data_IF_503991002860
#
_entry.id   IF_503991002860
#
_cell.length_a   1.000
_cell.length_b   1.000
_cell.length_c   1.000
_cell.angle_alpha   90.00
_cell.angle_beta   90.00
_cell.angle_gamma   90.00
#
_symmetry.space_group_name_H-M   'P 1'
#
loop_
_entity.id
_entity.type
_entity.pdbx_description
1 polymer ?
#
# COMPACT_ATOMS: atom_id res chain seq x y z
N UNK A 1 -36.77 4.49 -66.84
CA UNK A 1 -36.01 5.97 -67.12
C UNK A 1 -35.80 5.61 -65.68
N UNK A 2 -35.05 6.45 -64.96
CA UNK A 2 -34.71 6.14 -63.79
C UNK A 2 -35.00 5.57 -62.30
N UNK A 3 -34.04 4.89 -61.93
CA UNK A 3 -33.54 4.68 -60.25
C UNK A 3 -33.58 6.30 -59.69
N UNK A 4 -34.87 6.49 -59.21
CA UNK A 4 -34.76 8.09 -57.75
C UNK A 4 -33.99 7.46 -56.92
N UNK A 5 -33.00 8.40 -56.32
CA UNK A 5 -31.90 7.78 -55.78
C UNK A 5 -32.46 7.50 -53.97
N UNK A 6 -31.34 7.15 -52.99
CA UNK A 6 -32.06 7.15 -51.84
C UNK A 6 -31.84 8.37 -51.49
N UNK A 7 -32.97 8.88 -50.90
CA UNK A 7 -32.70 10.50 -50.01
C UNK A 7 -32.90 10.21 -48.87
N UNK A 8 -31.85 10.60 -47.65
CA UNK A 8 -32.46 10.59 -46.65
C UNK A 8 -33.32 11.63 -46.41
N UNK A 9 -34.48 10.55 -45.91
CA UNK A 9 -35.57 11.38 -44.80
C UNK A 9 -35.86 11.67 -43.52
N UNK A 10 -35.84 12.66 -43.64
CA UNK A 10 -36.55 13.66 -41.93
C UNK A 10 -38.25 13.72 -41.90
N UNK A 11 -38.30 13.54 -40.89
CA UNK A 11 -39.91 13.53 -40.42
C UNK A 11 -39.99 14.39 -38.82
N UNK A 12 -40.85 15.52 -38.86
CA UNK A 12 -41.40 15.57 -37.30
C UNK A 12 -42.80 15.08 -37.29
N UNK A 13 -42.79 14.31 -35.92
CA UNK A 13 -43.94 14.56 -34.93
C UNK A 13 -44.67 15.18 -34.20
N UNK A 14 -45.87 15.41 -33.83
CA UNK A 14 -46.08 16.53 -33.36
C UNK A 14 -45.91 16.76 -31.48
N UNK A 15 -45.19 15.69 -31.18
CA UNK A 15 -44.35 15.84 -29.75
C UNK A 15 -42.80 15.88 -30.27
N UNK A 16 -42.20 16.26 -31.14
CA UNK A 16 -40.95 16.64 -31.27
C UNK A 16 -39.58 15.86 -31.69
N UNK A 17 -39.56 15.00 -31.94
CA UNK A 17 -38.53 14.52 -32.59
C UNK A 17 -37.93 14.45 -34.18
N UNK A 18 -36.79 14.64 -34.25
CA UNK A 18 -36.21 14.50 -35.96
C UNK A 18 -34.81 14.13 -36.28
N UNK A 19 -34.74 13.48 -36.84
CA UNK A 19 -33.58 12.52 -37.40
C UNK A 19 -32.72 13.40 -38.78
N UNK A 20 -31.50 12.63 -38.82
CA UNK A 20 -30.66 13.17 -40.26
C UNK A 20 -29.92 11.79 -40.42
N UNK A 21 -29.21 11.87 -41.81
CA UNK A 21 -28.56 11.11 -42.44
C UNK A 21 -27.95 11.60 -43.64
N UNK A 22 -26.87 11.13 -44.60
CA UNK A 22 -27.03 12.05 -45.84
C UNK A 22 -27.34 10.96 -47.16
N UNK A 23 -27.48 11.55 -48.21
CA UNK A 23 -27.24 11.10 -49.62
C UNK A 23 -26.50 11.83 -50.61
N UNK A 24 -25.46 10.91 -50.68
CA UNK A 24 -24.21 11.89 -51.30
C UNK A 24 -23.33 10.18 -51.93
N UNK A 25 -23.46 10.28 -53.40
CA UNK A 25 -22.37 9.57 -54.07
C UNK A 25 -21.15 8.84 -54.71
N UNK A 26 -20.28 9.81 -53.69
CA UNK A 26 -19.06 9.43 -53.62
C UNK A 26 -18.06 10.30 -52.31
N UNK A 27 -17.57 9.35 -51.62
CA UNK A 27 -16.40 10.43 -50.46
C UNK A 27 -16.86 10.30 -49.07
N UNK A 28 -16.10 9.25 -48.18
CA UNK A 28 -15.93 9.94 -47.29
C UNK A 28 -16.64 10.55 -46.17
N UNK A 29 -18.25 10.38 -45.45
CA UNK A 29 -18.96 11.18 -44.32
C UNK A 29 -19.40 9.83 -43.50
N UNK A 30 -18.92 10.34 -41.66
CA UNK A 30 -19.62 9.32 -40.96
C UNK A 30 -20.08 9.56 -39.94
N UNK A 31 -20.26 11.56 -39.74
CA UNK A 31 -21.27 11.99 -38.85
C UNK A 31 -21.42 13.50 -39.11
N UNK A 32 -22.51 14.07 -38.76
CA UNK A 32 -22.45 15.54 -38.76
C UNK A 32 -23.70 15.73 -37.45
N UNK A 33 -23.48 16.94 -37.11
CA UNK A 33 -24.44 17.99 -36.13
C UNK A 33 -24.60 19.13 -36.33
N UNK A 34 -25.59 20.17 -35.99
CA UNK A 34 -25.88 21.23 -36.23
C UNK A 34 -26.85 21.90 -34.72
N UNK A 35 -26.28 22.69 -34.22
CA UNK A 35 -27.10 23.30 -33.80
C UNK A 35 -28.56 24.66 -34.16
N UNK A 36 -29.09 24.93 -32.40
CA UNK A 36 -29.98 26.02 -32.23
C UNK A 36 -29.38 27.39 -32.06
N UNK A 37 -30.16 28.44 -32.47
CA UNK A 37 -29.66 29.56 -32.66
C UNK A 37 -29.87 30.32 -31.52
N UNK A 38 -29.43 29.84 -30.13
CA UNK A 38 -29.53 29.98 -28.70
C UNK A 38 -28.62 29.72 -27.78
N UNK A 39 -27.10 30.01 -28.49
CA UNK A 39 -26.20 29.83 -27.62
C UNK A 39 -26.31 30.67 -26.50
N UNK A 40 -27.16 30.76 -25.60
CA UNK A 40 -26.65 31.19 -24.28
C UNK A 40 -25.81 30.42 -23.93
N UNK A 41 -24.36 31.04 -23.59
CA UNK A 41 -23.47 30.62 -22.59
C UNK A 41 -23.72 30.40 -21.12
N UNK A 42 -23.41 28.81 -20.88
CA UNK A 42 -23.51 28.35 -19.74
C UNK A 42 -24.92 26.79 -20.35
N UNK A 43 -24.99 26.86 -21.23
CA UNK A 43 -26.02 25.66 -21.86
C UNK A 43 -25.57 24.22 -22.43
N UNK A 44 -25.86 23.17 -21.36
CA UNK A 44 -25.65 21.64 -21.49
C UNK A 44 -25.91 21.09 -22.82
N UNK A 45 -25.38 21.12 -23.76
CA UNK A 45 -25.47 20.97 -24.89
C UNK A 45 -25.96 18.87 -25.21
N UNK A 46 -26.57 18.65 -25.47
CA UNK A 46 -27.11 16.97 -25.94
C UNK A 46 -26.56 17.04 -27.28
N UNK A 47 -25.75 16.18 -27.56
CA UNK A 47 -25.39 15.87 -28.74
C UNK A 47 -26.10 15.14 -29.55
N UNK A 48 -26.05 13.73 -28.89
CA UNK A 48 -26.34 12.55 -28.79
C UNK A 48 -27.29 11.99 -27.89
N UNK A 49 -28.48 11.10 -28.56
CA UNK A 49 -29.15 10.38 -27.18
C UNK A 49 -29.49 8.92 -27.79
N UNK A 50 -29.63 7.88 -27.15
CA UNK A 50 -30.25 6.83 -27.58
C UNK A 50 -31.07 6.63 -26.49
N UNK A 51 -32.20 6.13 -26.75
CA UNK A 51 -32.87 5.10 -25.96
C UNK A 51 -33.76 3.56 -26.39
N UNK A 52 -33.76 2.73 -25.22
CA UNK A 52 -35.25 1.70 -25.56
C UNK A 52 -36.22 2.37 -26.01
N UNK A 53 -36.94 0.78 -26.36
CA UNK A 53 -38.45 1.28 -26.71
C UNK A 53 -39.22 1.08 -25.65
N UNK A 54 -38.77 1.11 -24.68
CA UNK A 54 -39.86 0.80 -23.44
C UNK A 54 -40.61 1.79 -22.87
N UNK A 55 -41.98 1.23 -21.85
CA UNK A 55 -42.29 2.43 -21.38
C UNK A 55 -41.68 3.81 -20.77
N UNK A 56 -40.94 3.30 -19.83
CA UNK A 56 -40.19 4.06 -19.06
C UNK A 56 -38.60 3.67 -20.01
N UNK A 57 -37.87 4.20 -20.86
CA UNK A 57 -37.00 3.58 -21.69
C UNK A 57 -35.48 4.22 -20.78
N UNK A 58 -34.41 3.66 -20.56
CA UNK A 58 -33.39 4.08 -20.27
C UNK A 58 -32.94 4.76 -21.65
N UNK A 59 -32.26 5.95 -21.49
CA UNK A 59 -31.36 6.69 -22.00
C UNK A 59 -30.04 6.97 -21.97
N UNK A 60 -28.68 7.18 -22.58
CA UNK A 60 -27.77 7.19 -22.47
C UNK A 60 -27.52 7.95 -23.67
N UNK A 61 -26.04 8.57 -23.71
CA UNK A 61 -25.59 9.38 -24.96
C UNK A 61 -24.58 10.29 -24.22
N UNK A 62 -24.27 10.96 -25.43
CA UNK A 62 -23.43 12.19 -25.18
C UNK A 62 -23.81 13.38 -25.20
N UNK A 63 -22.83 13.94 -24.25
CA UNK A 63 -23.32 15.44 -24.22
C UNK A 63 -21.47 16.63 -24.29
N UNK A 64 -22.25 17.77 -24.73
CA UNK A 64 -20.91 18.48 -24.56
C UNK A 64 -21.07 19.58 -23.55
N UNK A 65 -20.43 20.29 -22.81
CA UNK A 65 -21.23 21.63 -22.02
C UNK A 65 -19.86 22.48 -21.97
N UNK A 66 -19.92 23.43 -22.12
CA UNK A 66 -18.91 25.02 -21.89
C UNK A 66 -19.80 25.94 -21.03
N UNK A 67 -19.17 25.74 -20.30
CA UNK A 67 -19.52 27.11 -19.23
C UNK A 67 -19.71 28.49 -19.59
N UNK A 68 -20.18 29.46 -18.96
CA UNK A 68 -20.27 30.74 -19.30
C UNK A 68 -19.18 31.16 -18.37
N UNK A 69 -17.64 32.02 -19.72
CA UNK A 69 -16.81 33.01 -18.60
C UNK A 69 -15.75 31.99 -18.34
N UNK A 70 -15.30 30.31 -18.51
CA UNK A 70 -13.98 30.35 -18.12
C UNK A 70 -13.93 28.60 -18.98
N UNK A 71 -13.31 28.57 -19.46
CA UNK A 71 -12.97 26.76 -20.51
C UNK A 71 -12.64 25.77 -19.05
N UNK A 72 -12.15 26.05 -17.84
CA UNK A 72 -11.95 24.92 -17.15
C UNK A 72 -12.88 23.80 -16.70
N UNK A 73 -13.76 24.44 -17.00
CA UNK A 73 -15.26 23.26 -16.88
C UNK A 73 -15.61 22.98 -18.15
N UNK A 74 -15.22 23.39 -19.17
CA UNK A 74 -15.44 22.55 -20.52
C UNK A 74 -15.44 20.92 -20.02
N UNK A 75 -16.15 20.42 -20.89
CA UNK A 75 -16.21 18.87 -20.75
C UNK A 75 -16.99 18.05 -22.13
N UNK A 76 -16.66 17.31 -22.24
CA UNK A 76 -17.53 15.76 -22.59
C UNK A 76 -17.85 14.74 -22.35
N UNK A 77 -19.03 14.24 -21.61
CA UNK A 77 -19.57 13.03 -21.21
C UNK A 77 -20.38 12.35 -21.78
N UNK A 78 -20.09 10.74 -21.67
CA UNK A 78 -21.24 9.47 -21.95
C UNK A 78 -21.30 8.86 -20.59
N UNK A 79 -22.79 8.60 -21.15
CA UNK A 79 -23.34 8.28 -19.61
C UNK A 79 -24.88 8.06 -19.37
N UNK A 80 -25.28 7.58 -18.80
CA UNK A 80 -26.84 7.31 -18.55
C UNK A 80 -27.53 8.35 -18.41
N UNK A 81 -28.71 8.91 -18.45
CA UNK A 81 -29.73 9.75 -18.27
C UNK A 81 -30.72 9.55 -17.29
N UNK A 82 -30.80 8.01 -16.78
CA UNK A 82 -31.70 7.72 -16.04
C UNK A 82 -31.00 6.94 -15.24
N UNK A 83 -31.92 6.54 -13.80
CA UNK A 83 -30.93 5.73 -12.87
C UNK A 83 -30.63 4.56 -13.71
N UNK A 84 -29.77 3.69 -14.27
CA UNK A 84 -28.96 2.91 -14.86
C UNK A 84 -27.62 3.11 -14.61
N UNK A 85 -27.01 1.92 -14.79
CA UNK A 85 -25.99 1.47 -14.61
C UNK A 85 -25.40 1.66 -16.19
N UNK A 86 -23.89 2.37 -15.92
CA UNK A 86 -23.20 2.42 -17.09
C UNK A 86 -21.84 0.79 -17.35
N UNK A 87 -22.16 0.70 -18.73
CA UNK A 87 -21.58 -0.81 -18.59
C UNK A 87 -20.60 -0.84 -20.12
N UNK A 88 -18.99 -1.21 -19.36
CA UNK A 88 -18.63 -1.59 -20.75
C UNK A 88 -18.67 -3.28 -21.37
N UNK A 89 -18.64 -3.27 -22.00
CA UNK A 89 -18.41 -5.19 -21.99
C UNK A 89 -18.37 -5.68 -23.20
N UNK A 90 -16.85 -6.76 -23.15
CA UNK A 90 -16.16 -7.56 -23.87
C UNK A 90 -16.70 -8.90 -24.29
N UNK A 91 -17.01 -9.52 -24.94
CA UNK A 91 -17.73 -10.62 -25.56
C UNK A 91 -18.92 -11.09 -24.60
N UNK A 92 -19.62 -9.77 -24.60
CA UNK A 92 -21.01 -9.95 -23.96
C UNK A 92 -20.93 -10.10 -22.58
N UNK A 93 -19.78 -9.89 -21.99
CA UNK A 93 -19.37 -10.02 -20.41
C UNK A 93 -18.81 -8.59 -20.06
N UNK A 94 -19.60 -7.90 -18.95
CA UNK A 94 -18.90 -6.45 -18.57
C UNK A 94 -17.70 -6.39 -17.89
N UNK A 95 -16.86 -5.65 -18.11
CA UNK A 95 -15.81 -5.52 -18.09
C UNK A 95 -15.12 -4.47 -17.22
N UNK A 96 -15.89 -3.41 -17.22
CA UNK A 96 -16.04 -2.17 -16.82
C UNK A 96 -17.15 -1.26 -16.09
N UNK A 97 -18.00 -1.35 -15.00
CA UNK A 97 -18.72 -1.29 -14.29
C UNK A 97 -19.22 0.29 -13.66
N UNK A 98 -20.20 0.90 -13.79
CA UNK A 98 -20.63 2.23 -12.91
C UNK A 98 -21.40 2.20 -12.42
N UNK A 99 -22.18 1.68 -11.51
CA UNK A 99 -23.23 1.75 -10.86
C UNK A 99 -24.18 3.13 -10.87
N UNK A 100 -25.03 3.03 -10.42
CA UNK A 100 -26.19 4.08 -10.37
C UNK A 100 -25.81 4.83 -9.03
N UNK A 101 -24.84 4.23 -8.04
CA UNK A 101 -24.29 4.96 -6.82
C UNK A 101 -22.87 5.57 -7.16
N UNK A 102 -22.38 5.58 -8.03
CA UNK A 102 -20.77 6.02 -8.62
C UNK A 102 -19.47 5.61 -8.23
N UNK A 103 -20.24 4.21 -7.82
CA UNK A 103 -18.99 3.43 -8.10
C UNK A 103 -18.28 2.50 -8.98
N UNK A 104 -16.99 2.54 -9.03
CA UNK A 104 -16.54 2.09 -10.80
C UNK A 104 -16.05 0.20 -10.21
N UNK A 105 -16.66 -0.61 -10.73
CA UNK A 105 -16.10 -1.91 -11.15
C UNK A 105 -15.30 -2.13 -12.12
N UNK A 106 -14.05 -2.82 -12.26
CA UNK A 106 -13.30 -3.42 -12.69
C UNK A 106 -13.15 -4.44 -12.83
N UNK A 107 -13.85 -5.75 -13.86
CA UNK A 107 -14.46 -7.19 -13.28
C UNK A 107 -15.09 -7.25 -12.80
N UNK A 108 -15.91 -6.18 -12.09
CA UNK A 108 -16.59 -6.77 -11.17
C UNK A 108 -18.06 -5.82 -11.22
N UNK A 109 -19.10 -6.52 -11.01
CA UNK A 109 -20.87 -6.40 -11.60
C UNK A 109 -21.57 -5.54 -10.44
N UNK A 110 -20.82 -5.70 -9.26
CA UNK A 110 -21.42 -5.05 -7.66
C UNK A 110 -19.95 -4.31 -6.92
N UNK A 111 -19.67 -3.02 -7.34
CA UNK A 111 -18.63 -2.84 -6.84
C UNK A 111 -18.83 -2.23 -5.44
N UNK A 112 -18.47 -2.19 -4.16
CA UNK A 112 -18.61 -2.01 -2.80
C UNK A 112 -17.38 -1.08 -2.27
N UNK A 113 -16.55 -0.37 -3.07
CA UNK A 113 -15.93 0.75 -2.63
C UNK A 113 -16.12 1.60 -3.98
N UNK A 114 -15.42 2.84 -3.93
CA UNK A 114 -15.66 3.92 -4.88
C UNK A 114 -14.73 3.42 -6.31
N UNK A 115 -13.83 2.47 -5.92
CA UNK A 115 -13.07 1.79 -7.26
C UNK A 115 -12.88 0.41 -6.76
N UNK A 116 -13.56 -0.89 -7.32
CA UNK A 116 -13.09 -2.01 -6.79
C UNK A 116 -13.23 -2.90 -8.05
N UNK A 117 -11.97 -3.24 -7.91
CA UNK A 117 -11.01 -4.37 -8.63
C UNK A 117 -11.13 -5.50 -8.48
N UNK A 118 -11.97 -6.52 -9.47
CA UNK A 118 -11.12 -8.06 -9.61
C UNK A 118 -9.90 -8.52 -10.16
N UNK A 119 -9.01 -8.36 -8.93
CA UNK A 119 -7.86 -8.89 -9.73
C UNK A 119 -6.49 -7.89 -8.86
N UNK A 120 -4.86 -8.23 -9.49
CA UNK A 120 -4.34 -7.50 -8.94
C UNK A 120 -4.28 -6.42 -9.56
N UNK A 121 -4.28 -5.05 -8.69
CA UNK A 121 -3.58 -3.60 -9.24
C UNK A 121 -2.80 -3.30 -9.11
N UNK A 122 -1.33 -3.43 -10.48
CA UNK A 122 -0.09 -2.78 -10.42
C UNK A 122 -0.12 -1.60 -11.07
N UNK A 123 0.22 -0.58 -10.31
CA UNK A 123 0.15 0.77 -10.47
C UNK A 123 1.69 1.00 -10.75
N UNK A 124 2.53 1.27 -12.04
CA UNK A 124 3.64 1.43 -12.42
C UNK A 124 3.92 2.71 -11.39
N UNK A 125 3.35 3.45 -11.16
CA UNK A 125 3.74 4.54 -10.37
C UNK A 125 3.20 4.68 -8.82
N UNK A 126 2.52 5.53 -8.28
CA UNK A 126 2.01 5.58 -7.09
C UNK A 126 0.52 5.27 -6.80
N UNK A 127 0.31 4.16 -5.44
CA UNK A 127 -1.01 4.70 -5.05
C UNK A 127 -1.27 5.77 -3.71
N UNK A 128 -1.47 6.67 -4.14
CA UNK A 128 -2.23 7.71 -3.42
C UNK A 128 -2.69 7.49 -2.35
N UNK A 129 -2.90 8.10 -1.23
CA UNK A 129 -4.06 7.93 -0.06
C UNK A 129 -4.21 9.59 0.56
N UNK A 130 -5.02 10.53 -0.15
CA UNK A 130 -4.99 11.86 0.32
C UNK A 130 -5.96 12.09 1.51
N UNK A 131 -5.12 11.13 2.55
CA UNK A 131 -5.88 11.09 3.99
C UNK A 131 -4.88 11.78 5.07
N UNK A 132 -5.57 12.85 5.67
CA UNK A 132 -4.84 13.99 6.64
C UNK A 132 -5.35 13.39 8.10
N UNK A 133 -4.94 12.10 8.12
CA UNK A 133 -5.80 11.97 9.49
C UNK A 133 -4.86 10.48 10.39
N UNK A 134 -4.80 10.50 11.66
CA UNK A 134 -4.41 9.55 12.39
C UNK A 134 -4.92 7.87 12.20
N UNK A 135 -4.61 6.95 11.22
CA UNK A 135 -5.47 6.15 10.89
C UNK A 135 -4.00 5.30 9.62
N UNK A 136 -4.88 3.67 9.62
CA UNK A 136 -4.03 3.16 8.28
C UNK A 136 -4.56 3.46 7.19
N UNK A 137 -3.00 3.20 5.79
CA UNK A 137 -3.28 4.03 4.57
C UNK A 137 -3.29 2.97 3.72
N UNK A 138 -2.69 1.58 4.09
CA UNK A 138 -2.83 0.39 3.47
C UNK A 138 -3.50 -0.74 4.48
N UNK A 139 -5.00 -0.80 4.29
CA UNK A 139 -5.32 -2.19 4.59
C UNK A 139 -5.40 -3.50 3.86
N UNK A 140 -5.41 -4.04 4.97
CA UNK A 140 -5.30 -5.65 4.33
C UNK A 140 -6.74 -6.11 3.95
N UNK A 141 -8.23 -5.63 4.73
CA UNK A 141 -9.29 -5.72 4.37
C UNK A 141 -10.12 -4.23 4.70
N UNK A 142 -11.45 -4.33 4.14
CA UNK A 142 -11.91 -2.94 3.93
C UNK A 142 -13.22 -2.84 4.83
N UNK A 143 -14.11 -4.12 5.23
CA UNK A 143 -15.49 -4.14 6.02
C UNK A 143 -15.43 -4.59 7.36
N UNK A 144 -14.16 -4.84 7.99
CA UNK A 144 -14.18 -5.19 9.24
C UNK A 144 -13.65 -4.22 10.18
N UNK A 145 -13.35 -4.61 11.44
CA UNK A 145 -12.35 -3.87 12.26
C UNK A 145 -11.57 -5.55 12.22
N UNK A 146 -9.73 -5.01 12.84
CA UNK A 146 -8.57 -5.73 13.38
C UNK A 146 -7.69 -6.39 11.81
N UNK A 147 -7.99 -5.21 10.93
CA UNK A 147 -6.98 -6.02 10.07
C UNK A 147 -5.19 -5.28 10.35
N UNK A 148 -4.70 -5.84 9.42
CA UNK A 148 -2.69 -5.63 9.53
C UNK A 148 -2.92 -4.52 8.60
N UNK A 149 -2.35 -3.61 8.84
CA UNK A 149 -2.00 -2.39 8.63
C UNK A 149 -1.34 -1.79 8.80
N UNK A 150 -0.76 -0.81 7.04
CA UNK A 150 0.28 -0.20 7.48
C UNK A 150 0.02 1.68 7.11
N UNK A 151 0.44 2.58 8.08
CA UNK A 151 -0.10 4.26 7.78
C UNK A 151 0.37 4.79 9.50
N UNK A 152 -0.01 5.90 9.44
CA UNK A 152 0.11 7.12 10.33
C UNK A 152 -0.92 7.41 11.47
N UNK A 153 0.42 6.69 12.69
CA UNK A 153 -0.54 6.74 13.90
C UNK A 153 -0.05 8.35 14.61
N UNK A 154 -0.63 9.80 14.36
CA UNK A 154 -0.70 10.93 14.87
C UNK A 154 -1.04 10.92 16.37
N UNK A 155 -1.79 10.10 17.11
CA UNK A 155 -2.21 9.80 17.99
C UNK A 155 -1.43 9.65 19.17
N UNK A 156 -0.61 8.48 18.81
CA UNK A 156 0.44 8.43 20.01
C UNK A 156 1.34 8.81 19.64
N UNK A 157 1.82 9.93 18.75
CA UNK A 157 3.19 10.17 18.39
C UNK A 157 4.01 9.44 17.73
N UNK A 158 3.45 8.39 16.94
CA UNK A 158 4.20 7.18 16.15
C UNK A 158 4.32 7.75 14.57
N UNK A 159 4.91 7.61 13.64
CA UNK A 159 5.00 7.63 12.15
C UNK A 159 4.80 6.61 11.11
N UNK A 160 5.14 5.86 11.70
CA UNK A 160 4.82 4.40 11.27
C UNK A 160 4.38 3.35 12.12
N UNK A 161 2.93 2.63 11.95
CA UNK A 161 2.51 1.25 12.71
C UNK A 161 2.20 0.12 12.17
N UNK A 162 3.37 -0.87 11.63
CA UNK A 162 2.47 -1.82 11.37
C UNK A 162 2.20 -2.03 12.55
N UNK A 163 0.46 -2.50 12.50
CA UNK A 163 -0.48 -2.65 13.41
C UNK A 163 -1.94 -3.06 12.87
N UNK A 164 -2.66 -1.87 13.62
CA UNK A 164 -4.25 -2.83 13.78
C UNK A 164 -5.21 -1.52 13.56
N UNK A 165 -5.98 -1.46 12.58
CA UNK A 165 -7.22 -0.45 12.56
C UNK A 165 -8.23 -0.97 12.53
N UNK A 166 -9.58 -0.06 12.61
CA UNK A 166 -10.85 -0.64 12.80
C UNK A 166 -11.75 -0.35 11.34
N UNK A 167 -12.98 -0.55 11.42
CA UNK A 167 -13.75 -0.43 10.10
C UNK A 167 -13.67 0.87 9.32
N UNK A 168 -13.08 2.04 10.33
CA UNK A 168 -13.05 3.25 9.95
C UNK A 168 -11.91 3.94 9.83
N UNK A 169 -10.61 3.11 9.52
CA UNK A 169 -9.60 3.27 9.50
C UNK A 169 -8.76 3.97 10.70
N UNK A 170 -9.38 4.10 11.69
CA UNK A 170 -8.77 4.68 13.26
C UNK A 170 -7.73 3.46 13.79
N UNK A 171 -6.71 3.82 13.91
CA UNK A 171 -5.66 2.92 15.01
C UNK A 171 -6.55 2.30 16.07
N UNK A 172 -6.80 1.26 15.62
CA UNK A 172 -6.97 0.77 18.09
C UNK A 172 -6.23 0.67 18.65
N UNK A 173 -6.01 0.79 20.06
CA UNK A 173 -5.23 0.99 20.81
C UNK A 173 -4.37 -0.30 21.13
N UNK A 174 -2.85 -0.64 20.59
CA UNK A 174 -2.47 -2.10 21.17
C UNK A 174 -0.50 -2.23 21.18
N UNK A 175 -0.01 -2.48 22.30
CA UNK A 175 1.07 -2.08 22.86
C UNK A 175 2.26 -2.70 21.59
N UNK A 176 1.98 -3.72 21.52
CA UNK A 176 2.36 -4.84 20.15
C UNK A 176 2.24 -4.35 18.78
N UNK A 177 1.65 -3.15 18.60
CA UNK A 177 1.95 -2.82 17.09
C UNK A 177 3.60 -2.87 17.26
N UNK A 178 3.82 -2.90 15.61
CA UNK A 178 5.46 -2.80 15.49
C UNK A 178 5.22 -0.99 15.26
N UNK A 179 4.56 -0.33 16.18
CA UNK A 179 5.26 1.00 16.45
C UNK A 179 6.20 0.31 16.46
N UNK A 180 7.60 0.52 15.77
CA UNK A 180 8.98 0.12 15.96
C UNK A 180 9.29 -1.10 17.37
N UNK A 181 8.80 -2.24 17.25
CA UNK A 181 8.74 -3.36 18.30
C UNK A 181 8.78 -4.40 18.54
N UNK A 182 8.86 -5.27 19.19
CA UNK A 182 9.59 -6.43 19.26
C UNK A 182 10.25 -8.11 18.66
N UNK A 183 10.97 -8.19 17.95
CA UNK A 183 11.14 -8.99 16.99
C UNK A 183 11.53 -10.51 17.24
N UNK A 184 10.84 -11.44 17.11
CA UNK A 184 11.38 -13.06 17.38
C UNK A 184 11.83 -13.86 16.14
N UNK A 185 12.71 -14.26 16.33
CA UNK A 185 13.55 -15.56 15.56
C UNK A 185 13.51 -16.90 15.49
N UNK A 186 12.98 -17.74 14.71
CA UNK A 186 12.74 -18.92 14.89
C UNK A 186 13.67 -19.69 15.24
N UNK A 187 14.07 -21.02 16.50
CA UNK A 187 15.38 -21.70 17.32
C UNK A 187 14.75 -22.87 17.22
N UNK A 188 13.71 -24.07 17.00
CA UNK A 188 13.47 -25.39 16.63
C UNK A 188 15.08 -26.50 16.40
N UNK A 189 14.90 -27.11 16.98
CA UNK A 189 16.02 -28.48 16.48
C UNK A 189 16.05 -29.17 15.64
N UNK A 190 14.24 -28.69 14.44
CA UNK A 190 14.62 -29.29 13.50
C UNK A 190 15.09 -28.41 12.18
N UNK A 191 14.57 -27.37 12.73
CA UNK A 191 15.24 -25.88 11.31
C UNK A 191 16.95 -25.60 11.75
N UNK A 192 17.47 -26.83 12.46
CA UNK A 192 19.05 -26.67 13.16
C UNK A 192 19.49 -27.80 12.63
N UNK A 193 20.86 -27.79 11.73
CA UNK A 193 21.42 -29.19 11.39
C UNK A 193 22.77 -28.95 12.15
N UNK A 194 23.75 -30.20 12.28
CA UNK A 194 24.91 -29.87 12.67
C UNK A 194 25.04 -29.14 14.50
N UNK A 195 24.04 -29.81 15.20
CA UNK A 195 24.11 -28.36 17.02
C UNK A 195 24.78 -29.25 17.33
N UNK A 196 25.79 -28.32 17.91
CA UNK A 196 27.30 -28.58 18.71
C UNK A 196 27.31 -27.56 20.15
N UNK A 197 27.84 -27.96 20.76
CA UNK A 197 27.82 -27.05 22.19
C UNK A 197 28.33 -25.39 21.51
N UNK A 198 28.04 -24.73 22.62
CA UNK A 198 28.62 -23.26 22.36
C UNK A 198 30.26 -23.32 22.76
N UNK A 199 31.32 -22.87 21.31
CA UNK A 199 32.56 -22.92 21.54
C UNK A 199 33.13 -21.47 22.03
N UNK A 200 32.17 -20.56 22.46
CA UNK A 200 32.62 -19.09 22.81
C UNK A 200 31.98 -19.41 24.40
N UNK A 201 32.12 -18.57 25.43
CA UNK A 201 32.70 -18.42 27.12
C UNK A 201 33.27 -17.67 27.45
N UNK A 202 33.54 -17.73 28.74
CA UNK A 202 34.05 -16.66 29.92
C UNK A 202 35.14 -16.06 28.77
N UNK A 203 36.48 -16.64 28.15
CA UNK A 203 37.59 -16.09 27.85
C UNK A 203 37.17 -15.47 26.65
N UNK A 204 36.06 -15.61 25.94
CA UNK A 204 35.90 -14.54 24.96
C UNK A 204 34.93 -13.20 25.32
N UNK A 205 34.26 -13.60 25.82
CA UNK A 205 33.16 -12.76 26.79
C UNK A 205 34.22 -10.82 27.49
N UNK A 206 35.04 -11.93 28.08
CA UNK A 206 36.46 -10.61 28.47
C UNK A 206 37.04 -9.90 27.76
N UNK A 207 37.24 -10.15 26.58
CA UNK A 207 37.81 -9.38 25.63
C UNK A 207 36.38 -8.53 24.66
N UNK A 208 35.19 -8.54 25.16
CA UNK A 208 33.91 -7.76 24.13
C UNK A 208 33.88 -6.68 25.46
N UNK A 209 34.10 -5.55 24.94
CA UNK A 209 34.30 -4.10 25.05
C UNK A 209 32.17 -3.72 25.26
N UNK A 210 31.57 -3.90 26.21
CA UNK A 210 30.53 -2.90 26.18
C UNK A 210 30.50 -1.46 26.66
N UNK A 211 30.24 -0.83 25.13
CA UNK A 211 30.74 0.68 25.15
C UNK A 211 28.94 1.43 25.47
N UNK A 212 29.03 2.50 25.67
CA UNK A 212 28.39 3.69 26.21
C UNK A 212 28.34 4.45 24.99
N UNK A 213 26.85 5.02 24.21
CA UNK A 213 27.33 5.88 22.63
C UNK A 213 26.01 6.52 22.90
N UNK A 214 26.40 7.45 22.09
CA UNK A 214 25.27 8.11 21.30
C UNK A 214 24.95 8.31 20.34
N UNK A 215 23.95 7.89 19.83
CA UNK A 215 23.54 7.93 18.00
C UNK A 215 23.53 9.03 17.87
N UNK A 216 24.58 9.12 16.18
CA UNK A 216 24.66 10.55 15.79
C UNK A 216 23.22 11.19 15.09
N UNK A 217 22.74 10.37 14.99
CA UNK A 217 21.16 10.92 14.33
C UNK A 217 20.02 10.72 15.60
N UNK A 218 20.21 10.68 17.07
CA UNK A 218 19.27 10.91 18.41
C UNK A 218 19.32 12.40 17.99
N UNK A 219 18.32 12.69 18.54
CA UNK A 219 18.17 14.00 18.67
C UNK A 219 17.47 14.60 20.36
N UNK A 220 17.34 13.41 21.23
CA UNK A 220 17.48 13.86 22.55
C UNK A 220 18.31 13.40 23.86
N UNK A 221 19.55 13.74 23.22
CA UNK A 221 20.87 13.61 23.73
C UNK A 221 21.31 12.32 24.61
N UNK A 222 19.90 11.26 24.29
CA UNK A 222 20.22 10.50 25.46
C UNK A 222 21.37 9.39 24.90
N UNK A 223 21.55 8.53 25.88
CA UNK A 223 23.11 7.58 25.65
C UNK A 223 22.14 6.44 25.56
N UNK A 224 22.75 5.60 24.97
CA UNK A 224 22.59 3.97 24.52
C UNK A 224 23.19 3.40 24.88
N UNK A 225 23.06 1.82 25.31
CA UNK A 225 23.92 1.17 25.52
C UNK A 225 24.09 -0.15 25.04
N UNK A 226 25.31 -0.87 24.41
CA UNK A 226 25.42 -1.66 23.41
C UNK A 226 26.77 -2.45 23.41
N UNK A 227 27.09 -2.72 21.62
CA UNK A 227 28.28 -2.99 21.48
C UNK A 227 29.19 -2.33 20.17
N UNK A 228 30.02 -2.65 19.55
CA UNK A 228 30.38 -1.93 18.52
C UNK A 228 30.55 -3.38 17.69
N UNK A 229 30.33 -3.62 16.87
CA UNK A 229 29.73 -4.45 15.81
C UNK A 229 31.52 -5.33 14.79
N UNK A 230 32.04 -4.14 15.07
CA UNK A 230 33.84 -4.11 14.40
C UNK A 230 34.37 -4.78 15.57
N UNK A 231 34.09 -4.49 16.51
CA UNK A 231 35.38 -5.32 17.94
C UNK A 231 34.62 -6.49 18.10
N UNK A 232 32.94 -7.00 17.82
CA UNK A 232 32.54 -8.18 17.97
C UNK A 232 33.42 -8.91 16.90
N UNK A 233 32.90 -8.58 15.89
CA UNK A 233 33.64 -9.55 14.33
C UNK A 233 34.70 -10.18 14.93
N UNK A 234 35.99 -10.27 15.43
CA UNK A 234 37.05 -11.02 15.58
C UNK A 234 36.80 -11.60 16.89
N UNK A 235 35.38 -11.79 17.30
CA UNK A 235 35.51 -12.54 18.93
C UNK A 235 34.16 -13.34 18.27
N UNK A 236 33.28 -13.31 17.89
CA UNK A 236 32.15 -13.95 18.03
C UNK A 236 30.81 -13.29 16.31
N UNK A 237 32.00 -13.84 15.03
CA UNK A 237 30.94 -13.26 13.62
C UNK A 237 29.84 -13.83 13.93
N UNK A 238 29.08 -14.41 14.54
CA UNK A 238 27.56 -15.00 13.59
C UNK A 238 26.95 -13.98 13.94
N UNK A 239 27.28 -13.49 15.31
CA UNK A 239 25.76 -12.17 15.56
C UNK A 239 25.96 -11.14 15.13
N UNK A 240 26.90 -10.86 14.11
CA UNK A 240 27.62 -9.40 13.15
C UNK A 240 27.33 -10.28 11.75
N UNK A 241 26.29 -8.72 11.11
CA UNK A 241 25.63 -8.65 9.87
C UNK A 241 26.18 -7.38 9.05
N UNK A 242 26.54 -7.69 7.82
CA UNK A 242 26.40 -6.14 7.40
C UNK A 242 28.09 -6.51 6.97
N UNK A 243 28.83 -5.25 6.43
CA UNK A 243 30.29 -5.19 5.83
C UNK A 243 30.52 -3.69 5.84
N UNK A 244 32.24 -3.84 7.18
CA UNK A 244 32.75 -2.96 7.28
C UNK A 244 33.19 -1.90 6.19
N UNK A 245 33.59 -2.58 4.81
CA UNK A 245 34.45 -1.80 3.89
C UNK A 245 32.93 -1.23 2.94
N UNK A 246 32.35 -1.65 3.12
CA UNK A 246 30.83 -0.86 2.51
C UNK A 246 30.74 0.69 2.55
N UNK A 247 30.69 1.02 1.29
CA UNK A 247 30.50 3.05 0.65
C UNK A 247 29.12 2.66 1.27
N UNK A 248 29.29 4.53 1.24
CA UNK A 248 27.73 5.00 1.87
C UNK A 248 27.45 5.22 0.90
N UNK A 249 26.13 4.67 1.29
CA UNK A 249 24.91 5.02 -0.06
C UNK A 249 25.08 6.89 -0.11
N UNK A 250 23.74 7.41 -1.38
CA UNK A 250 23.40 8.28 -1.60
C UNK A 250 23.27 9.16 -0.42
N UNK A 251 22.46 8.96 0.34
CA UNK A 251 22.04 9.67 1.56
C UNK A 251 23.51 9.77 2.68
N UNK A 252 24.09 9.82 2.29
CA UNK A 252 25.36 9.73 3.27
C UNK A 252 25.58 8.44 4.45
N UNK A 253 24.55 7.60 4.46
CA UNK A 253 24.03 6.80 5.46
C UNK A 253 25.13 5.48 4.98
N UNK A 254 25.49 5.02 5.85
CA UNK A 254 26.20 3.55 5.32
C UNK A 254 25.25 2.43 5.21
N UNK A 255 25.41 1.71 3.28
CA UNK A 255 24.48 1.39 2.88
C UNK A 255 24.32 -0.18 3.00
N UNK A 256 25.28 -0.70 4.26
CA UNK A 256 25.32 -2.25 4.30
C UNK A 256 25.95 -2.12 6.24
N UNK A 257 25.55 -1.49 6.90
CA UNK A 257 25.99 -1.35 8.04
C UNK A 257 25.90 -2.24 8.60
N UNK A 258 27.43 -2.78 9.42
CA UNK A 258 27.52 -4.05 10.73
C UNK A 258 26.28 -3.66 11.67
N UNK A 259 25.64 -4.42 11.91
CA UNK A 259 24.56 -5.00 13.04
C UNK A 259 24.83 -6.00 13.74
N UNK A 260 24.45 -5.42 15.39
CA UNK A 260 24.59 -7.12 16.31
C UNK A 260 23.52 -7.31 16.30
N UNK A 261 23.12 -9.14 16.26
CA UNK A 261 21.90 -9.15 16.39
C UNK A 261 22.10 -9.76 18.22
N UNK A 262 21.66 -8.81 18.86
CA UNK A 262 22.11 -8.54 20.49
C UNK A 262 21.23 -9.99 20.97
N UNK A 263 20.08 -10.28 20.52
CA UNK A 263 19.43 -11.51 20.90
C UNK A 263 20.32 -12.86 20.57
N UNK A 264 21.05 -12.64 19.85
CA UNK A 264 22.33 -14.27 19.38
C UNK A 264 23.50 -14.03 20.36
N UNK A 265 23.62 -12.66 20.86
CA UNK A 265 24.70 -12.99 22.24
C UNK A 265 24.20 -13.57 23.53
N UNK A 266 22.50 -13.63 23.81
CA UNK A 266 22.41 -13.98 24.83
C UNK A 266 22.36 -15.95 25.26
N UNK A 267 22.73 -16.73 24.22
CA UNK A 267 23.50 -18.03 24.70
C UNK A 267 24.79 -18.07 25.06
N UNK A 268 25.77 -16.98 24.41
CA UNK A 268 27.21 -17.08 24.97
C UNK A 268 26.93 -16.61 26.63
N UNK A 269 26.25 -15.40 26.63
CA UNK A 269 25.88 -15.20 28.16
C UNK A 269 25.99 -16.40 28.92
N UNK A 270 24.89 -16.87 28.32
CA UNK A 270 24.53 -18.41 28.91
C UNK A 270 25.99 -19.15 29.20
N UNK A 271 26.53 -19.31 28.91
CA UNK A 271 27.54 -20.28 28.79
C UNK A 271 28.82 -19.84 29.64
N UNK A 272 28.70 -17.87 30.07
CA UNK A 272 29.50 -17.54 30.47
C UNK A 272 29.14 -17.84 32.36
N UNK A 273 27.92 -17.87 32.83
CA UNK A 273 27.62 -17.88 33.72
C UNK A 273 27.67 -19.41 33.91
N UNK A 274 27.79 -20.29 33.61
CA UNK A 274 27.92 -21.96 33.81
C UNK A 274 29.40 -22.23 33.95
N UNK A 275 30.44 -21.00 33.10
CA UNK A 275 31.39 -21.38 33.20
C UNK A 275 32.24 -20.81 34.88
N UNK A 276 31.85 -19.83 34.91
CA UNK A 276 31.45 -18.82 36.02
C UNK A 276 31.41 -19.79 37.35
N UNK A 277 30.23 -20.31 37.23
CA UNK A 277 29.73 -21.07 38.32
C UNK A 277 30.42 -22.34 38.74
N UNK A 278 30.91 -23.24 37.72
CA UNK A 278 31.83 -24.20 37.74
C UNK A 278 33.14 -23.68 38.57
N UNK A 279 33.68 -22.64 38.40
CA UNK A 279 34.80 -21.75 39.13
C UNK A 279 34.48 -21.35 40.42
N UNK A 280 33.16 -21.15 40.44
CA UNK A 280 32.87 -20.73 42.20
C UNK A 280 33.13 -22.19 43.27
N UNK A 281 32.48 -23.27 41.94
CA UNK A 281 32.64 -24.96 43.04
C UNK A 281 33.54 -25.30 43.48
N UNK A 282 34.44 -25.44 42.45
CA UNK A 282 35.82 -25.10 42.48
C UNK A 282 36.60 -25.03 43.68
N UNK A 283 36.77 -23.45 43.41
CA UNK A 283 37.15 -22.46 44.50
C UNK A 283 36.80 -22.87 45.77
N UNK A 284 35.30 -23.21 46.16
CA UNK A 284 34.62 -23.43 47.03
C UNK A 284 35.06 -24.88 47.97
N UNK A 285 35.38 -25.65 47.16
CA UNK A 285 35.82 -27.09 47.37
C UNK A 285 37.30 -27.10 47.82
N UNK A 286 38.31 -26.07 47.38
CA UNK A 286 39.43 -25.98 47.27
C UNK A 286 39.79 -25.39 48.81
N UNK A 287 39.13 -24.39 49.17
CA UNK A 287 38.74 -23.66 50.28
C UNK A 287 38.18 -24.47 51.64
N UNK A 288 37.53 -25.00 51.24
CA UNK A 288 36.79 -26.33 52.05
C UNK A 288 37.71 -27.65 52.59
N UNK A 289 38.79 -27.58 51.58
CA UNK A 289 39.89 -28.41 52.01
C UNK A 289 40.85 -28.44 52.66
N UNK A 290 41.45 -26.77 52.25
CA UNK A 290 42.51 -26.19 53.32
C UNK A 290 42.18 -26.04 54.60
N UNK A 291 40.70 -26.06 54.65
CA UNK A 291 40.67 -25.34 55.95
C UNK A 291 40.27 -26.59 57.05
N UNK A 292 40.54 -27.94 56.42
CA UNK A 292 40.57 -28.78 57.08
C UNK A 292 42.11 -29.10 57.70
N UNK A 293 43.19 -28.15 56.68
CA UNK A 293 44.47 -29.20 57.31
C UNK A 293 45.62 -27.58 57.96
N UNK A 294 44.64 -26.62 58.23
CA UNK A 294 44.64 -25.74 59.11
C UNK A 294 43.76 -26.06 60.49
#
# INVERSE_FOLDING_TARGET
MSAIADHMCIKSGAIGQTCIGSNFNTTTSMLNVYGSSSLLYGSWERVQEWCNHQSTPMRVGLIIYNEAGNSNSNGASFGTFTNDNLNFMINGSNRMYLNTSGRLGIGNTSPEATLHVTGGVVATDQYYQKASVSGASYRFNWSGVGYGAIGWDSANGQRIRLGISNADGTWAGYPNSVYGGPYTNGSDRRLKQKITDCTYGLKVVMKMQPRRFQWITGSDGKFSLGFIAQELLPLVPEVVSGDETCPKDQNGMIAYPMGVEMSALLPVFCKVIQEQQAQIDILSTTIASLKKIL
#
